data_IF_137439932202
#
_entry.id   IF_137439932202
#
_cell.length_a   1.000
_cell.length_b   1.000
_cell.length_c   1.000
_cell.angle_alpha   90.00
_cell.angle_beta   90.00
_cell.angle_gamma   90.00
#
_symmetry.space_group_name_H-M   'P 1'
#
loop_
_entity.id
_entity.type
_entity.pdbx_description
1 polymer ?
#
# COMPACT_ATOMS: atom_id res chain seq x y z
N UNK A 1 42.92 -28.02 -65.92
CA UNK A 1 41.21 -28.54 -64.95
C UNK A 1 41.71 -28.17 -63.59
N UNK A 2 42.04 -27.16 -63.23
CA UNK A 2 42.43 -26.92 -61.29
C UNK A 2 41.60 -25.82 -60.73
N UNK A 3 40.50 -25.20 -61.60
CA UNK A 3 39.74 -23.83 -61.27
C UNK A 3 38.86 -24.23 -60.73
N UNK A 4 37.97 -25.80 -60.49
CA UNK A 4 36.30 -25.93 -60.43
C UNK A 4 36.60 -26.01 -59.01
N UNK A 5 37.89 -27.02 -58.82
CA UNK A 5 37.94 -28.13 -57.21
C UNK A 5 38.17 -26.75 -56.17
N UNK A 6 38.15 -25.55 -56.26
CA UNK A 6 38.42 -24.56 -55.39
C UNK A 6 37.39 -23.49 -55.04
N UNK A 7 36.57 -23.14 -55.94
CA UNK A 7 35.47 -22.52 -55.67
C UNK A 7 34.47 -22.94 -55.01
N UNK A 8 34.12 -24.77 -55.10
CA UNK A 8 33.42 -25.92 -54.08
C UNK A 8 33.62 -24.81 -52.50
N UNK A 9 34.99 -25.83 -52.22
CA UNK A 9 34.99 -25.60 -51.00
C UNK A 9 35.20 -24.15 -50.62
N UNK A 10 35.01 -23.04 -50.81
CA UNK A 10 35.13 -21.75 -50.38
C UNK A 10 33.40 -21.83 -50.03
N UNK A 11 32.93 -22.38 -50.89
CA UNK A 11 31.39 -21.91 -50.58
C UNK A 11 30.98 -22.89 -49.39
N UNK A 12 30.90 -23.77 -49.25
CA UNK A 12 31.03 -25.08 -48.17
C UNK A 12 31.40 -24.30 -46.66
N UNK A 13 32.34 -23.88 -46.73
CA UNK A 13 33.28 -22.97 -45.78
C UNK A 13 32.36 -21.75 -45.11
N UNK A 14 32.36 -21.16 -46.04
CA UNK A 14 31.15 -20.13 -45.70
C UNK A 14 29.68 -19.93 -45.29
N UNK A 15 28.68 -21.07 -45.91
CA UNK A 15 28.00 -21.31 -45.75
C UNK A 15 27.92 -21.57 -43.70
N UNK A 16 28.64 -22.80 -43.65
CA UNK A 16 28.56 -23.32 -41.89
C UNK A 16 29.23 -22.46 -41.17
N UNK A 17 30.08 -21.42 -41.22
CA UNK A 17 30.15 -20.11 -40.26
C UNK A 17 29.14 -19.14 -40.15
N UNK A 18 28.44 -18.78 -41.21
CA UNK A 18 27.13 -18.36 -41.22
C UNK A 18 25.81 -18.39 -40.02
N UNK A 19 26.15 -20.33 -40.91
CA UNK A 19 25.16 -20.82 -39.89
C UNK A 19 25.48 -20.53 -38.34
N UNK A 20 26.65 -20.65 -37.95
CA UNK A 20 27.33 -20.72 -36.40
C UNK A 20 26.60 -19.78 -36.12
N UNK A 21 26.93 -18.15 -36.96
CA UNK A 21 26.63 -16.69 -36.47
C UNK A 21 25.10 -16.63 -36.56
N UNK A 22 24.61 -17.01 -36.99
CA UNK A 22 22.86 -16.85 -36.90
C UNK A 22 22.40 -17.54 -35.55
N UNK A 23 22.94 -18.84 -34.96
CA UNK A 23 22.61 -19.71 -34.11
C UNK A 23 23.38 -18.78 -33.00
N UNK A 24 24.29 -18.43 -33.02
CA UNK A 24 24.78 -17.38 -31.44
C UNK A 24 23.95 -16.00 -31.61
N UNK A 25 23.10 -15.67 -32.39
CA UNK A 25 22.98 -14.08 -32.35
C UNK A 25 21.20 -14.66 -31.81
N UNK A 26 20.26 -16.22 -32.50
CA UNK A 26 19.65 -16.28 -31.74
C UNK A 26 19.53 -17.09 -30.29
N UNK A 27 20.43 -17.34 -30.12
CA UNK A 27 20.69 -17.90 -28.84
C UNK A 27 21.12 -16.45 -27.71
N UNK A 28 21.62 -15.28 -28.35
CA UNK A 28 21.59 -14.23 -27.48
C UNK A 28 19.79 -13.59 -27.37
N UNK A 29 19.62 -13.45 -28.34
CA UNK A 29 17.87 -12.87 -28.81
C UNK A 29 17.36 -13.79 -28.23
N UNK A 30 17.44 -15.00 -27.29
CA UNK A 30 16.44 -16.10 -26.75
C UNK A 30 16.77 -16.05 -24.98
N UNK A 31 18.16 -15.58 -24.89
CA UNK A 31 18.16 -15.16 -23.67
C UNK A 31 17.94 -13.50 -23.41
N UNK A 32 17.77 -12.82 -24.08
CA UNK A 32 17.55 -11.27 -23.60
C UNK A 32 16.09 -10.84 -23.85
N UNK A 33 15.40 -12.02 -24.85
CA UNK A 33 14.06 -12.31 -24.46
C UNK A 33 13.38 -12.90 -23.93
N UNK A 34 14.25 -13.95 -22.79
CA UNK A 34 13.73 -14.84 -21.99
C UNK A 34 14.12 -14.19 -20.42
N UNK A 35 14.97 -12.73 -20.36
CA UNK A 35 15.52 -12.08 -19.50
C UNK A 35 14.74 -10.99 -19.31
N UNK A 36 13.80 -10.39 -20.55
CA UNK A 36 12.60 -9.25 -20.07
C UNK A 36 11.27 -10.25 -19.99
N UNK A 37 11.35 -10.93 -20.35
CA UNK A 37 9.91 -12.15 -20.35
C UNK A 37 10.08 -12.48 -18.76
N UNK A 38 10.67 -12.39 -17.56
CA UNK A 38 10.25 -12.53 -16.28
C UNK A 38 9.56 -11.02 -15.72
N UNK A 39 10.06 -9.33 -16.45
CA UNK A 39 9.50 -8.40 -15.80
C UNK A 39 8.04 -8.32 -16.00
N UNK A 40 7.14 -9.17 -16.34
CA UNK A 40 5.55 -9.11 -16.96
C UNK A 40 5.04 -9.78 -16.42
N UNK A 41 4.50 -9.45 -14.91
CA UNK A 41 2.54 -9.66 -14.30
C UNK A 41 3.06 -9.94 -12.64
N UNK A 42 3.05 -8.49 -12.04
CA UNK A 42 2.80 -8.84 -10.69
C UNK A 42 1.49 -8.45 -10.30
N UNK A 43 0.42 -9.34 -10.71
CA UNK A 43 -0.69 -9.11 -10.31
C UNK A 43 -0.60 -9.69 -8.76
N UNK A 44 -0.12 -8.51 -8.05
CA UNK A 44 0.04 -8.91 -6.32
C UNK A 44 -1.59 -9.10 -5.93
N UNK A 45 -2.01 -9.63 -4.98
CA UNK A 45 -3.06 -9.45 -4.31
C UNK A 45 -3.05 -8.12 -3.92
N UNK A 46 -4.17 -7.40 -4.07
CA UNK A 46 -4.08 -5.69 -2.64
C UNK A 46 -5.27 -5.51 -1.83
N UNK A 47 -4.71 -5.65 -0.61
CA UNK A 47 -5.81 -5.21 0.56
C UNK A 47 -5.97 -3.62 0.28
N UNK A 48 -7.38 -3.42 0.12
CA UNK A 48 -8.35 -2.29 0.89
C UNK A 48 -8.24 -1.53 1.97
N UNK A 49 -7.58 -1.17 2.73
CA UNK A 49 -8.20 -0.99 3.93
C UNK A 49 -8.47 0.12 4.17
N UNK A 50 -10.14 0.77 4.38
CA UNK A 50 -10.96 1.36 4.65
C UNK A 50 -10.70 1.39 6.01
N UNK A 51 -10.09 3.15 6.13
CA UNK A 51 -10.16 3.66 7.84
C UNK A 51 -10.51 4.70 7.84
N UNK A 52 -11.33 5.38 8.78
CA UNK A 52 -11.37 6.68 9.42
C UNK A 52 -10.33 6.75 10.61
N UNK A 53 -10.29 7.83 10.79
CA UNK A 53 -9.15 8.75 12.39
C UNK A 53 -10.49 8.98 13.19
N UNK A 54 -11.92 9.41 12.64
CA UNK A 54 -12.80 9.42 14.07
C UNK A 54 -13.46 8.26 14.85
N UNK A 55 -13.16 7.23 13.41
CA UNK A 55 -13.61 5.86 14.20
C UNK A 55 -12.96 4.85 15.33
N UNK A 56 -13.43 5.02 16.71
CA UNK A 56 -12.94 4.54 17.54
C UNK A 56 -12.58 2.79 17.46
N UNK A 57 -13.09 2.08 16.72
CA UNK A 57 -12.86 0.66 16.57
C UNK A 57 -11.76 0.44 15.28
N UNK A 58 -11.94 1.73 14.50
CA UNK A 58 -10.69 1.64 13.27
C UNK A 58 -9.35 1.69 13.91
N UNK A 59 -9.27 2.58 14.89
CA UNK A 59 -8.01 2.99 15.98
C UNK A 59 -8.03 1.74 16.53
N UNK A 60 -9.03 0.60 17.24
CA UNK A 60 -9.15 -0.25 18.40
C UNK A 60 -8.02 -1.32 17.43
N UNK A 61 -8.38 -1.67 16.10
CA UNK A 61 -7.73 -2.66 15.29
C UNK A 61 -6.67 -2.34 14.45
N UNK A 62 -5.96 -0.59 14.59
CA UNK A 62 -4.75 -0.60 14.00
C UNK A 62 -3.59 -1.60 14.47
N UNK A 63 -3.25 -2.22 15.76
CA UNK A 63 -2.44 -2.54 16.02
C UNK A 63 -2.30 -3.90 15.01
N UNK A 64 -3.39 -4.80 15.19
CA UNK A 64 -3.65 -6.39 14.25
C UNK A 64 -3.92 -5.67 13.16
N UNK A 65 -3.84 -4.24 11.94
CA UNK A 65 -3.71 -4.23 10.75
C UNK A 65 -2.17 -3.70 10.70
N UNK A 66 -1.64 -3.74 11.43
CA UNK A 66 0.11 -3.50 11.54
C UNK A 66 0.71 -4.36 11.74
N UNK A 67 0.70 -5.24 12.23
CA UNK A 67 1.01 -6.89 12.27
C UNK A 67 0.86 -8.02 10.95
N UNK A 68 -0.44 -7.43 10.71
CA UNK A 68 -0.99 -8.17 9.10
C UNK A 68 0.10 -7.63 8.06
N UNK A 69 -0.17 -6.18 8.32
CA UNK A 69 1.02 -5.69 6.78
C UNK A 69 1.93 -6.02 7.10
N UNK A 70 2.63 -5.64 8.29
CA UNK A 70 4.06 -5.93 8.70
C UNK A 70 4.50 -7.66 7.95
N UNK A 71 3.76 -8.74 8.62
CA UNK A 71 3.71 -9.79 7.92
C UNK A 71 3.67 -10.25 6.32
N UNK A 72 2.62 -9.24 5.71
CA UNK A 72 2.68 -9.78 4.07
C UNK A 72 2.93 -8.84 3.56
N UNK A 73 3.71 -7.63 3.46
CA UNK A 73 3.87 -6.86 2.58
C UNK A 73 4.57 -6.90 1.37
N UNK A 74 5.60 -8.15 1.89
CA UNK A 74 6.65 -8.65 0.78
C UNK A 74 5.49 -9.67 0.02
N UNK A 75 4.61 -10.01 0.02
CA UNK A 75 3.26 -10.70 -1.23
C UNK A 75 2.57 -10.16 -1.31
N UNK A 76 1.86 -9.08 -0.65
CA UNK A 76 0.65 -8.28 -0.73
C UNK A 76 0.83 -6.89 -1.14
N UNK A 77 0.14 -6.25 -1.78
CA UNK A 77 -0.12 -4.41 -1.97
C UNK A 77 -1.03 -4.33 -0.98
N UNK A 78 -0.79 -3.12 -0.56
CA UNK A 78 -1.54 -2.21 0.60
C UNK A 78 -2.23 -1.21 0.31
N UNK A 79 -3.29 -0.78 0.07
CA UNK A 79 -3.86 0.63 -0.35
C UNK A 79 -4.72 1.18 1.26
N UNK A 80 -4.70 2.20 1.98
CA UNK A 80 -5.64 2.84 2.95
C UNK A 80 -6.24 3.93 2.30
N UNK A 81 -7.13 3.49 2.54
CA UNK A 81 -8.64 4.74 1.98
C UNK A 81 -9.28 5.01 2.94
N UNK A 82 -9.20 6.66 3.56
CA UNK A 82 -10.31 7.25 4.34
C UNK A 82 -11.83 6.96 4.35
N UNK A 83 -12.48 6.57 4.98
CA UNK A 83 -14.08 5.78 5.19
C UNK A 83 -15.09 6.88 4.96
N UNK A 84 -14.98 8.52 5.31
CA UNK A 84 -15.60 9.38 5.20
C UNK A 84 -16.74 9.16 5.81
N UNK A 85 -16.78 8.84 7.85
CA UNK A 85 -17.64 8.69 8.42
C UNK A 85 -18.60 9.86 8.54
N UNK A 86 -18.07 11.13 8.48
CA UNK A 86 -18.79 12.22 9.38
C UNK A 86 -18.84 13.11 8.06
N UNK A 87 -19.68 13.33 7.34
CA UNK A 87 -19.74 14.13 6.53
C UNK A 87 -21.06 14.95 6.53
N UNK A 88 -21.02 16.43 5.80
CA UNK A 88 -22.07 17.09 4.97
C UNK A 88 -22.81 17.24 6.43
N UNK A 89 -23.65 16.55 6.15
CA UNK A 89 -25.36 16.76 7.69
C UNK A 89 -25.09 16.04 8.80
N UNK A 90 -23.81 15.38 9.02
CA UNK A 90 -23.01 14.45 10.20
C UNK A 90 -22.10 15.32 11.19
N UNK A 91 -21.52 16.70 10.20
CA UNK A 91 -20.59 17.63 10.79
C UNK A 91 -20.80 17.90 11.85
N UNK A 92 -20.51 18.04 13.21
CA UNK A 92 -21.31 18.98 14.23
C UNK A 92 -20.36 18.77 15.35
N UNK A 93 -20.18 19.62 16.52
CA UNK A 93 -19.67 19.25 17.72
C UNK A 93 -19.26 17.99 18.31
N UNK A 94 -18.26 17.43 18.70
CA UNK A 94 -18.11 16.34 19.42
C UNK A 94 -19.22 16.05 20.55
N UNK A 95 -19.40 17.08 21.10
CA UNK A 95 -20.69 16.84 22.64
C UNK A 95 -21.51 16.14 22.14
N UNK A 96 -21.92 16.71 20.75
CA UNK A 96 -23.71 15.76 20.71
C UNK A 96 -23.35 14.35 20.38
N UNK A 97 -22.05 13.90 20.63
CA UNK A 97 -21.64 12.68 20.37
C UNK A 97 -21.16 11.94 21.25
N UNK A 98 -20.45 13.09 22.23
CA UNK A 98 -19.51 12.22 23.68
C UNK A 98 -19.91 11.40 24.25
N UNK A 99 -21.75 11.43 24.67
CA UNK A 99 -22.27 10.51 25.61
C UNK A 99 -22.35 9.00 24.88
N UNK A 100 -22.59 8.71 23.78
CA UNK A 100 -21.92 7.51 22.90
C UNK A 100 -20.48 7.12 22.83
N UNK A 101 -19.39 8.01 22.98
CA UNK A 101 -18.27 7.34 23.03
C UNK A 101 -17.96 7.36 24.21
N UNK A 102 -18.70 7.96 25.20
CA UNK A 102 -18.08 7.73 26.64
C UNK A 102 -17.95 6.40 27.29
N UNK A 103 -19.23 5.38 26.64
CA UNK A 103 -19.06 4.23 26.84
C UNK A 103 -18.74 3.25 25.74
N UNK A 104 -18.43 3.78 24.62
CA UNK A 104 -18.08 3.10 23.51
C UNK A 104 -16.65 3.11 23.41
N UNK A 105 -15.32 3.91 23.69
CA UNK A 105 -14.08 3.78 24.34
C UNK A 105 -13.76 2.90 24.64
N UNK A 106 -14.53 2.47 26.05
CA UNK A 106 -14.19 1.43 27.18
C UNK A 106 -14.20 -0.04 26.30
N UNK A 107 -15.24 0.11 25.57
CA UNK A 107 -15.60 -1.68 25.01
C UNK A 107 -14.46 -1.80 24.19
N UNK A 108 -14.05 -0.39 23.20
CA UNK A 108 -12.55 -0.70 22.11
C UNK A 108 -11.46 -0.85 23.18
N UNK A 109 -11.12 -0.35 24.29
CA UNK A 109 -10.09 -0.81 25.07
C UNK A 109 -10.31 -2.35 25.92
N UNK A 110 -11.07 -2.12 26.23
CA UNK A 110 -10.92 -4.10 26.43
C UNK A 110 -11.00 -4.80 25.69
N UNK A 111 -11.65 -4.59 24.61
CA UNK A 111 -11.65 -5.71 23.48
C UNK A 111 -10.47 -5.97 22.59
N UNK A 112 -10.10 -4.95 22.36
CA UNK A 112 -8.39 -4.37 21.72
C UNK A 112 -7.30 -4.38 22.46
N UNK A 113 -7.33 -4.26 23.74
CA UNK A 113 -6.41 -3.66 24.42
C UNK A 113 -5.18 -2.51 24.07
N UNK A 114 -6.04 -1.47 22.99
CA UNK A 114 -5.46 -0.05 22.62
C UNK A 114 -5.88 0.52 24.18
N UNK A 115 -5.02 2.00 24.48
CA UNK A 115 -5.85 3.10 25.47
C UNK A 115 -6.03 4.42 24.77
N UNK A 116 -7.32 5.04 24.79
CA UNK A 116 -7.38 6.58 23.89
C UNK A 116 -6.87 7.44 25.34
N UNK A 117 -6.15 8.37 24.71
CA UNK A 117 -5.14 9.09 25.46
C UNK A 117 -5.86 10.55 26.49
N UNK A 118 -5.14 10.67 27.42
CA UNK A 118 -5.96 11.52 28.52
C UNK A 118 -6.13 12.61 27.69
N UNK A 119 -5.61 13.40 26.86
CA UNK A 119 -5.54 14.39 26.10
C UNK A 119 -7.30 14.63 25.51
N UNK A 120 -7.24 13.71 24.62
CA UNK A 120 -8.37 13.40 24.14
C UNK A 120 -9.46 12.82 25.34
N UNK A 121 -9.47 12.45 26.04
CA UNK A 121 -10.84 12.27 27.07
C UNK A 121 -10.90 13.15 27.87
N UNK A 122 -9.77 14.35 28.35
CA UNK A 122 -10.27 15.10 29.58
C UNK A 122 -10.26 16.14 28.91
N UNK A 123 -9.52 16.06 27.40
CA UNK A 123 -9.67 17.84 26.92
C UNK A 123 -10.95 17.82 25.65
N UNK A 124 -10.30 16.99 24.87
CA UNK A 124 -11.81 17.19 23.31
C UNK A 124 -12.50 16.72 23.74
N UNK A 125 -12.98 15.21 24.08
CA UNK A 125 -14.32 14.95 24.38
C UNK A 125 -15.03 15.16 25.17
N UNK A 126 -14.52 15.93 26.45
CA UNK A 126 -15.14 16.32 28.01
C UNK A 126 -15.18 17.84 27.45
N UNK A 127 -14.54 18.94 26.69
CA UNK A 127 -14.55 20.12 26.35
C UNK A 127 -15.95 20.18 25.42
N UNK A 128 -16.24 18.73 24.76
CA UNK A 128 -17.23 19.00 23.36
C UNK A 128 -17.54 19.59 22.43
N UNK A 129 -16.66 21.01 22.23
CA UNK A 129 -16.45 21.86 21.37
C UNK A 129 -16.21 21.44 19.85
N UNK A 130 -14.96 20.51 20.08
CA UNK A 130 -14.34 20.49 18.78
C UNK A 130 -15.44 20.09 17.43
N UNK A 131 -14.92 20.09 16.61
CA UNK A 131 -16.29 19.80 15.04
C UNK A 131 -15.23 18.77 15.07
N UNK A 132 -16.37 17.73 15.04
CA UNK A 132 -16.03 16.49 13.76
C UNK A 132 -15.97 16.81 12.22
N UNK A 133 -14.83 16.20 12.24
CA UNK A 133 -15.05 16.71 10.26
C UNK A 133 -13.76 15.84 9.61
N UNK A 134 -14.47 14.90 8.75
CA UNK A 134 -13.27 13.90 7.86
C UNK A 134 -12.54 14.85 7.30
N UNK A 135 -12.58 15.90 6.30
CA UNK A 135 -11.91 16.28 5.47
C UNK A 135 -10.47 16.39 6.36
N UNK A 136 -10.43 17.15 7.53
CA UNK A 136 -9.15 17.49 8.31
C UNK A 136 -8.06 16.07 8.41
N UNK A 137 -8.90 14.87 8.45
CA UNK A 137 -8.10 13.63 8.67
C UNK A 137 -7.99 12.88 7.16
N UNK A 138 -8.63 13.40 6.14
CA UNK A 138 -8.72 13.07 4.72
C UNK A 138 -7.30 13.56 3.97
N UNK A 139 -7.57 14.80 3.96
CA UNK A 139 -6.26 15.33 3.58
C UNK A 139 -5.04 15.50 4.35
N UNK A 140 -4.72 14.63 5.18
CA UNK A 140 -3.59 14.42 6.23
C UNK A 140 -3.47 13.06 5.63
N UNK A 141 -4.17 12.28 5.30
CA UNK A 141 -3.79 10.39 4.50
C UNK A 141 -3.32 10.45 3.00
N UNK A 142 -4.32 11.54 2.59
CA UNK A 142 -3.93 11.92 0.83
C UNK A 142 -2.79 12.83 0.62
N UNK A 143 -2.04 13.43 1.49
CA UNK A 143 -1.24 14.54 1.01
C UNK A 143 0.10 13.38 1.59
N UNK A 144 -0.20 12.22 2.42
CA UNK A 144 1.16 11.78 3.06
C UNK A 144 1.46 10.55 2.22
N UNK A 145 0.00 10.08 1.29
CA UNK A 145 0.03 8.43 0.38
C UNK A 145 1.02 9.49 -0.66
N UNK A 146 0.78 10.98 -1.25
CA UNK A 146 1.05 11.21 -2.44
C UNK A 146 2.99 11.94 -2.26
N UNK A 147 2.84 12.01 -1.09
CA UNK A 147 5.03 12.55 -0.25
C UNK A 147 5.27 11.29 -0.44
N UNK A 148 5.35 9.88 -0.06
CA UNK A 148 5.74 8.31 0.53
C UNK A 148 4.61 6.96 -0.14
N UNK A 149 5.37 6.67 -1.20
CA UNK A 149 4.83 5.69 -1.79
C UNK A 149 4.67 4.32 -0.86
N UNK A 150 5.76 4.09 0.41
CA UNK A 150 6.03 3.16 0.85
C UNK A 150 5.55 2.95 2.47
N UNK A 151 5.27 4.18 2.84
CA UNK A 151 4.79 4.21 4.30
C UNK A 151 3.76 4.42 4.89
N UNK A 152 2.51 3.25 3.59
CA UNK A 152 1.52 3.43 3.95
C UNK A 152 0.19 3.06 5.13
N UNK A 153 0.93 2.03 5.97
CA UNK A 153 0.14 1.50 7.09
C UNK A 153 0.23 1.97 8.36
N UNK A 154 1.90 2.61 8.59
CA UNK A 154 2.02 3.04 9.76
C UNK A 154 1.74 4.67 9.89
N UNK A 155 1.08 5.11 9.04
CA UNK A 155 0.19 6.36 8.81
C UNK A 155 -0.44 6.42 10.01
N UNK A 156 -1.53 5.45 10.01
CA UNK A 156 -2.65 5.41 10.00
C UNK A 156 -2.56 5.54 11.95
N UNK A 157 -2.11 5.17 12.54
CA UNK A 157 -2.02 5.54 13.97
C UNK A 157 -1.08 6.21 14.40
N UNK A 158 -0.29 6.87 13.67
CA UNK A 158 0.08 8.22 14.00
C UNK A 158 -0.73 9.34 13.84
N UNK A 159 -2.28 9.30 12.88
CA UNK A 159 -2.68 10.34 12.81
C UNK A 159 -3.53 10.19 13.44
N UNK A 160 -4.37 8.96 13.96
CA UNK A 160 -5.14 8.94 15.05
C UNK A 160 -4.44 9.04 16.59
N UNK A 161 -3.02 8.76 16.76
CA UNK A 161 -2.78 9.42 17.85
C UNK A 161 -2.78 10.70 17.97
N UNK A 162 -2.23 11.57 16.83
CA UNK A 162 -2.50 12.94 17.48
C UNK A 162 -4.01 13.45 17.82
N UNK A 163 -5.34 12.89 17.38
CA UNK A 163 -6.28 12.72 17.29
C UNK A 163 -7.28 12.26 18.91
N UNK A 164 -6.68 11.54 19.06
CA UNK A 164 -7.01 10.43 20.32
C UNK A 164 -6.02 9.95 21.16
N UNK A 165 -4.47 10.70 20.71
CA UNK A 165 -4.17 10.73 22.72
C UNK A 165 -4.15 12.26 23.63
#
# INVERSE_FOLDING_TARGET
MKKIKFFDSLCHTAGTKMIKQLKLIAVFIFLTVWANCQAQNTNRMKIIYVYDALCGWCYGFSPTMQEFHNKYQSELDFEVISGGMVTKDRIGPIGEVASYISWAYKEVERTTGVQFGTSFLQGVLKDGKAIFYFLSTHYCIICFQNAFSRAKCCLCKSLTKGYLL
#
